data_IF_360981293642
#
_entry.id   IF_360981293642
#
_cell.length_a   1.000
_cell.length_b   1.000
_cell.length_c   1.000
_cell.angle_alpha   90.00
_cell.angle_beta   90.00
_cell.angle_gamma   90.00
#
_symmetry.space_group_name_H-M   'P 1'
#
loop_
_entity.id
_entity.type
_entity.pdbx_description
1 polymer ?
#
# COMPACT_ATOMS: atom_id res chain seq x y z
N UNK A 1 0.14 -2.69 -22.90
CA UNK A 1 0.32 -1.05 -22.95
C UNK A 1 -0.58 -0.58 -24.28
N UNK A 2 -0.47 -1.26 -25.65
CA UNK A 2 -1.39 -0.75 -26.69
C UNK A 2 -2.33 -0.82 -26.24
N UNK A 3 -3.35 -1.54 -25.53
CA UNK A 3 -4.75 -1.57 -25.48
C UNK A 3 -4.99 -0.45 -24.62
N UNK A 4 -4.41 -0.34 -23.54
CA UNK A 4 -4.06 1.09 -23.01
C UNK A 4 -3.83 2.47 -23.83
N UNK A 5 -3.13 2.66 -24.98
CA UNK A 5 -2.92 3.65 -25.50
C UNK A 5 -4.31 4.18 -26.36
N UNK A 6 -4.83 3.04 -26.57
CA UNK A 6 -5.76 2.86 -27.62
C UNK A 6 -7.33 3.50 -27.04
N UNK A 7 -7.16 3.43 -25.78
CA UNK A 7 -8.64 4.03 -24.81
C UNK A 7 -8.42 5.66 -24.59
N UNK A 8 -7.12 5.75 -24.76
CA UNK A 8 -6.97 7.28 -24.14
C UNK A 8 -6.45 8.16 -25.29
N UNK A 9 -7.15 9.51 -25.90
CA UNK A 9 -6.82 10.39 -26.75
C UNK A 9 -5.23 10.80 -26.52
N UNK A 10 -4.36 10.38 -28.09
CA UNK A 10 -3.04 11.10 -27.89
C UNK A 10 -2.89 12.34 -27.78
N UNK A 11 -1.81 13.39 -27.56
CA UNK A 11 -1.51 14.70 -27.40
C UNK A 11 -1.03 14.97 -28.87
N UNK A 12 -0.55 15.54 -29.22
CA UNK A 12 -0.01 15.75 -30.65
C UNK A 12 1.43 15.57 -31.20
N UNK A 13 1.89 15.11 -30.25
CA UNK A 13 3.16 14.05 -30.36
C UNK A 13 3.02 13.11 -30.01
N UNK A 14 2.06 12.18 -29.66
CA UNK A 14 1.21 10.90 -30.18
C UNK A 14 2.01 10.28 -28.63
N UNK A 15 1.64 11.11 -27.63
CA UNK A 15 1.63 11.16 -25.78
C UNK A 15 0.68 10.34 -25.61
N UNK A 16 0.54 9.69 -24.76
CA UNK A 16 -1.03 9.46 -23.48
C UNK A 16 -0.03 9.21 -22.46
N UNK A 17 -1.06 10.31 -21.63
CA UNK A 17 -0.53 10.33 -20.21
C UNK A 17 -1.68 10.14 -19.20
N UNK A 18 -1.37 9.59 -18.64
CA UNK A 18 -2.30 9.01 -17.50
C UNK A 18 -1.86 9.81 -16.04
N UNK A 19 -2.27 10.20 -15.46
CA UNK A 19 -1.89 10.71 -14.04
C UNK A 19 -1.32 11.90 -13.85
N UNK A 20 -0.26 12.24 -12.99
CA UNK A 20 0.60 13.79 -12.81
C UNK A 20 1.98 12.97 -13.57
N UNK A 21 2.09 13.97 -14.89
CA UNK A 21 3.20 13.83 -15.65
C UNK A 21 3.33 14.79 -16.34
N UNK A 22 4.28 15.32 -16.20
CA UNK A 22 4.83 16.90 -17.48
C UNK A 22 5.86 16.00 -18.45
N UNK A 23 5.56 16.58 -19.68
CA UNK A 23 6.59 15.87 -20.91
C UNK A 23 6.81 16.74 -21.31
N UNK A 24 8.67 16.63 -21.97
CA UNK A 24 8.96 18.15 -23.09
C UNK A 24 9.86 17.12 -23.24
N UNK A 25 9.59 17.90 -24.80
CA UNK A 25 10.45 16.50 -26.29
C UNK A 25 10.50 15.38 -26.01
N UNK A 26 9.03 14.72 -25.98
CA UNK A 26 8.74 13.76 -25.50
C UNK A 26 7.86 13.22 -26.73
N UNK A 27 8.08 12.14 -27.45
CA UNK A 27 6.93 11.68 -28.34
C UNK A 27 6.92 10.14 -28.40
N UNK A 28 5.27 10.15 -28.61
CA UNK A 28 5.09 9.01 -28.82
C UNK A 28 5.34 7.77 -27.65
N UNK A 29 4.66 7.98 -26.30
CA UNK A 29 5.13 7.74 -25.47
C UNK A 29 4.02 7.43 -24.38
N UNK A 30 3.62 6.26 -23.67
CA UNK A 30 3.19 6.13 -22.51
C UNK A 30 3.54 6.35 -21.14
N UNK A 31 2.82 7.79 -20.30
CA UNK A 31 3.49 7.74 -19.34
C UNK A 31 2.09 7.16 -18.31
N UNK A 32 2.51 6.55 -17.52
CA UNK A 32 1.64 6.29 -16.33
C UNK A 32 1.64 6.88 -15.24
N UNK A 33 1.35 7.68 -14.39
CA UNK A 33 1.78 8.06 -13.12
C UNK A 33 0.73 8.28 -12.26
N UNK A 34 0.68 7.32 -10.99
CA UNK A 34 -0.51 6.92 -9.91
C UNK A 34 -0.21 7.19 -9.12
N UNK A 35 1.09 7.88 -8.47
CA UNK A 35 1.40 8.46 -7.04
C UNK A 35 2.57 9.20 -7.13
N UNK A 36 2.93 9.44 -7.99
CA UNK A 36 4.30 10.53 -7.67
C UNK A 36 4.30 11.08 -9.25
N UNK A 37 4.52 12.62 -9.59
CA UNK A 37 5.05 13.41 -10.75
C UNK A 37 6.34 12.86 -11.12
N UNK A 38 5.66 12.06 -12.75
CA UNK A 38 6.84 11.49 -13.78
C UNK A 38 6.98 13.00 -14.86
N UNK A 39 8.00 13.04 -15.30
CA UNK A 39 8.61 14.32 -15.96
C UNK A 39 9.58 13.37 -16.97
N UNK A 40 9.48 13.97 -18.25
CA UNK A 40 10.25 12.96 -19.11
C UNK A 40 10.73 14.51 -20.39
N UNK A 41 11.98 13.91 -20.54
CA UNK A 41 12.77 15.33 -21.00
C UNK A 41 13.50 14.39 -22.37
N UNK A 42 13.14 14.88 -23.77
CA UNK A 42 13.80 14.39 -24.83
C UNK A 42 13.64 13.04 -25.23
N UNK A 43 12.75 12.58 -24.97
CA UNK A 43 12.97 11.03 -24.98
C UNK A 43 11.99 10.62 -25.87
N UNK A 44 11.70 8.98 -26.52
CA UNK A 44 10.83 9.06 -27.38
C UNK A 44 10.75 7.13 -26.90
N UNK A 45 9.31 7.11 -28.17
CA UNK A 45 9.02 5.27 -28.03
C UNK A 45 8.91 4.54 -26.32
N UNK A 46 8.73 5.35 -25.46
CA UNK A 46 8.82 5.18 -23.84
C UNK A 46 7.87 4.63 -23.55
N UNK A 47 7.32 3.28 -22.34
CA UNK A 47 6.89 3.06 -21.59
C UNK A 47 6.97 3.28 -20.26
N UNK A 48 6.49 4.19 -19.20
CA UNK A 48 6.98 4.66 -17.74
C UNK A 48 5.73 4.52 -17.42
N UNK A 49 6.00 3.56 -16.48
CA UNK A 49 4.44 3.36 -15.11
C UNK A 49 5.64 3.51 -14.25
N UNK A 50 4.70 4.15 -13.71
CA UNK A 50 5.19 4.55 -12.11
C UNK A 50 3.56 4.03 -10.99
N UNK A 51 4.36 3.45 -9.83
CA UNK A 51 3.53 2.72 -8.81
C UNK A 51 4.15 3.09 -7.80
N UNK A 52 3.13 3.13 -6.60
CA UNK A 52 3.85 3.49 -4.74
C UNK A 52 4.81 2.32 -4.47
N UNK A 53 5.44 1.48 -5.27
CA UNK A 53 6.77 0.77 -4.71
C UNK A 53 7.72 0.63 -6.11
N UNK A 54 7.15 0.48 -7.21
CA UNK A 54 8.33 0.40 -8.16
C UNK A 54 8.16 1.23 -9.58
N UNK A 55 8.92 1.93 -10.25
CA UNK A 55 8.66 2.34 -11.67
C UNK A 55 9.37 1.15 -12.95
N UNK A 56 8.36 1.02 -13.66
CA UNK A 56 8.91 0.48 -15.06
C UNK A 56 9.00 1.49 -16.18
N UNK A 57 10.32 1.68 -16.67
CA UNK A 57 11.08 1.89 -17.98
C UNK A 57 11.20 1.25 -19.00
N UNK A 58 10.73 1.29 -20.16
CA UNK A 58 10.62 0.21 -21.00
C UNK A 58 10.65 0.97 -22.48
N UNK A 59 11.42 0.49 -23.57
CA UNK A 59 11.08 0.90 -25.38
C UNK A 59 10.04 -0.05 -25.55
N UNK A 60 8.66 0.89 -26.41
CA UNK A 60 7.89 -0.05 -26.72
C UNK A 60 7.85 -0.93 -27.14
N UNK A 61 8.61 -1.40 -28.01
CA UNK A 61 8.67 -2.48 -29.08
C UNK A 61 9.41 -3.88 -28.41
N UNK A 62 9.28 -3.41 -26.83
CA UNK A 62 9.77 -4.43 -25.45
C UNK A 62 9.21 -4.62 -24.85
N UNK A 63 8.06 -4.13 -25.21
CA UNK A 63 6.55 -4.53 -24.02
C UNK A 63 6.50 -5.90 -23.82
N UNK A 64 6.56 -6.80 -24.95
CA UNK A 64 6.44 -8.20 -24.51
C UNK A 64 7.80 -8.99 -23.07
N UNK A 65 8.72 -8.11 -23.59
CA UNK A 65 10.19 -8.77 -22.53
C UNK A 65 9.70 -8.54 -21.09
N UNK A 66 8.49 -7.81 -20.73
CA UNK A 66 8.11 -7.38 -18.92
C UNK A 66 8.35 -8.40 -18.27
N UNK A 67 7.47 -9.57 -19.32
CA UNK A 67 7.14 -11.27 -18.37
C UNK A 67 8.62 -11.84 -18.02
N UNK A 68 9.29 -11.53 -18.76
CA UNK A 68 10.94 -11.68 -18.48
C UNK A 68 11.69 -11.13 -17.53
N UNK A 69 11.05 -9.42 -17.69
CA UNK A 69 12.15 -8.83 -16.19
C UNK A 69 11.37 -9.31 -14.46
N UNK A 70 10.35 -9.51 -14.74
CA UNK A 70 9.21 -9.66 -14.00
C UNK A 70 9.85 -11.28 -13.34
N UNK A 71 10.13 -12.33 -14.34
CA UNK A 71 10.42 -13.60 -13.61
C UNK A 71 12.37 -13.16 -12.96
N UNK A 72 12.86 -12.31 -13.25
CA UNK A 72 14.49 -12.24 -13.01
C UNK A 72 13.89 -11.43 -11.69
N UNK A 73 12.92 -10.57 -11.57
CA UNK A 73 12.23 -9.74 -10.18
C UNK A 73 11.83 -11.29 -8.90
N UNK A 74 11.40 -11.93 -9.78
CA UNK A 74 11.35 -13.27 -8.80
C UNK A 74 12.18 -13.89 -8.51
N UNK A 75 12.74 -14.33 -9.27
CA UNK A 75 14.60 -15.00 -8.75
C UNK A 75 15.01 -14.57 -8.01
N UNK A 76 15.23 -13.12 -7.96
CA UNK A 76 16.01 -12.15 -7.34
C UNK A 76 15.33 -12.29 -5.95
N UNK A 77 14.28 -12.65 -5.72
CA UNK A 77 13.40 -12.72 -4.03
C UNK A 77 12.74 -11.16 -3.92
N UNK A 78 12.82 -10.31 -4.94
CA UNK A 78 11.48 -9.47 -5.03
C UNK A 78 10.26 -9.59 -4.74
N UNK A 79 9.67 -9.37 -3.87
CA UNK A 79 8.25 -8.87 -3.83
C UNK A 79 6.82 -7.83 -4.76
N UNK A 80 7.51 -6.97 -5.65
CA UNK A 80 6.88 -5.75 -6.34
C UNK A 80 6.22 -6.44 -6.97
N UNK A 81 6.74 -8.08 -8.43
CA UNK A 81 5.77 -8.63 -8.81
C UNK A 81 4.51 -8.95 -8.43
N UNK A 82 4.46 -9.23 -7.09
CA UNK A 82 3.41 -10.40 -6.54
C UNK A 82 2.65 -9.84 -5.65
N UNK A 83 3.56 -8.63 -4.83
CA UNK A 83 2.78 -8.19 -3.45
C UNK A 83 1.66 -6.35 -4.29
N UNK A 84 0.94 -6.40 -4.09
CA UNK A 84 0.20 -4.85 -4.29
C UNK A 84 0.50 -4.48 -3.07
N UNK A 85 0.86 -2.82 -2.76
CA UNK A 85 1.62 -2.04 -2.12
C UNK A 85 -0.03 -2.25 -1.03
N UNK A 86 -1.34 -2.17 -1.98
CA UNK A 86 -2.76 -1.96 -0.95
C UNK A 86 -3.13 -3.37 -1.31
N UNK A 87 -3.17 -3.81 0.03
CA UNK A 87 -3.69 -5.49 0.22
C UNK A 87 -5.06 -5.21 0.83
N UNK A 88 -6.28 -5.82 0.32
CA UNK A 88 -7.73 -5.81 1.07
C UNK A 88 -8.18 -6.87 1.72
N UNK A 89 -8.99 -6.65 2.75
CA UNK A 89 -9.04 -7.29 3.82
C UNK A 89 -10.60 -7.53 4.33
N UNK A 90 -11.23 -8.03 4.76
CA UNK A 90 -12.84 -8.51 4.76
C UNK A 90 -12.74 -7.31 5.79
N UNK A 91 -12.04 -6.92 6.51
CA UNK A 91 -12.53 -5.90 7.45
C UNK A 91 -12.22 -3.77 6.61
N UNK A 92 -11.29 -4.33 5.74
CA UNK A 92 -11.19 -3.10 5.09
C UNK A 92 -9.99 -3.25 4.05
N UNK A 93 -8.72 -2.33 4.18
CA UNK A 93 -7.72 -2.82 3.25
C UNK A 93 -6.44 -1.93 4.14
N UNK A 94 -5.40 -2.04 3.53
CA UNK A 94 -4.21 -1.49 4.47
C UNK A 94 -2.79 -1.12 3.31
N UNK A 95 -2.11 -0.01 3.27
CA UNK A 95 -1.45 0.21 2.15
C UNK A 95 0.19 0.10 2.33
N UNK A 96 1.08 -0.32 2.39
CA UNK A 96 2.44 -0.24 3.04
C UNK A 96 3.27 1.44 2.34
N UNK A 97 3.32 1.77 3.07
CA UNK A 97 3.67 3.78 2.71
C UNK A 97 5.10 3.65 3.21
N UNK A 98 5.35 3.34 3.78
CA UNK A 98 7.58 3.55 3.95
C UNK A 98 7.70 1.89 4.73
N UNK A 99 8.94 1.63 4.72
CA UNK A 99 9.62 1.04 5.53
C UNK A 99 11.03 1.05 5.55
N UNK A 100 11.69 0.46 6.66
CA UNK A 100 12.65 -0.04 6.80
C UNK A 100 13.44 -1.25 8.07
N UNK A 101 14.69 -1.43 8.01
CA UNK A 101 15.21 -2.27 8.81
C UNK A 101 14.57 -2.75 9.85
N UNK A 102 14.01 -1.73 10.85
CA UNK A 102 12.94 -2.16 12.20
C UNK A 102 11.83 -1.21 12.14
N UNK A 103 11.16 -0.52 11.08
CA UNK A 103 10.20 -0.10 11.55
C UNK A 103 9.16 -0.27 9.78
N UNK A 104 8.06 -0.51 9.73
CA UNK A 104 7.55 -0.26 8.59
C UNK A 104 6.38 0.35 9.17
N UNK A 105 5.54 1.71 8.01
CA UNK A 105 4.09 2.17 7.48
C UNK A 105 3.60 2.14 7.17
N UNK A 106 2.45 1.70 7.89
CA UNK A 106 0.74 1.28 6.91
C UNK A 106 -0.60 2.62 7.32
N UNK A 107 -0.85 2.98 6.05
CA UNK A 107 -2.36 3.45 5.98
C UNK A 107 -2.86 2.23 5.99
N UNK A 108 -4.17 2.36 7.22
CA UNK A 108 -5.34 1.28 7.40
C UNK A 108 -6.45 1.86 7.06
N UNK A 109 -7.19 1.35 6.19
CA UNK A 109 -8.83 2.09 6.48
C UNK A 109 -9.81 0.72 6.68
N UNK A 110 -10.35 1.33 7.57
CA UNK A 110 -11.45 -0.09 8.29
C UNK A 110 -13.26 0.76 8.15
N UNK A 111 -13.40 -0.33 7.54
CA UNK A 111 -14.82 0.04 7.30
C UNK A 111 -16.08 -0.28 8.48
N UNK A 112 -17.60 0.84 7.83
CA UNK A 112 -17.56 0.73 9.14
C UNK A 112 -18.24 -0.44 9.81
N UNK A 113 -18.81 -0.24 11.10
CA UNK A 113 -18.94 -1.81 11.99
C UNK A 113 -17.93 -3.14 11.49
N UNK A 114 -16.51 -2.79 11.05
CA UNK A 114 -16.20 -4.03 11.06
C UNK A 114 -14.89 -3.60 12.06
N UNK A 115 -13.74 -4.93 11.94
CA UNK A 115 -12.81 -4.86 13.06
C UNK A 115 -12.12 -5.78 12.32
N UNK A 116 -10.53 -5.64 13.31
CA UNK A 116 -9.39 -6.39 12.99
C UNK A 116 -9.33 -7.21 14.03
N UNK A 117 -8.88 -9.10 13.64
CA UNK A 117 -8.52 -10.17 14.84
C UNK A 117 -7.70 -9.33 16.41
N UNK A 118 -8.64 -10.07 17.48
CA UNK A 118 -7.28 -9.79 18.37
C UNK A 118 -6.24 -10.61 18.30
N UNK A 119 -5.43 -9.70 18.09
CA UNK A 119 -3.86 -10.03 18.43
C UNK A 119 -2.62 -9.80 19.40
N UNK A 120 -1.44 -10.37 18.80
CA UNK A 120 -0.43 -9.62 19.32
C UNK A 120 0.94 -10.32 18.88
N UNK A 121 1.71 -9.61 18.92
CA UNK A 121 3.36 -9.06 18.62
C UNK A 121 4.33 -9.53 19.45
N UNK A 122 5.23 -10.83 19.36
CA UNK A 122 6.14 -11.06 20.04
C UNK A 122 7.48 -10.00 20.03
N UNK A 123 8.01 -9.34 19.06
CA UNK A 123 8.68 -8.74 18.43
C UNK A 123 8.81 -7.18 18.04
N UNK A 124 7.19 -6.69 17.77
CA UNK A 124 6.75 -5.62 17.35
C UNK A 124 6.13 -4.75 18.64
N UNK A 125 5.95 -3.14 18.48
CA UNK A 125 5.37 -2.73 19.11
C UNK A 125 4.53 -1.80 17.91
N UNK A 126 3.26 -0.87 18.04
CA UNK A 126 2.44 0.07 17.02
C UNK A 126 2.18 1.30 17.62
N UNK A 127 2.45 2.10 16.78
CA UNK A 127 1.72 3.36 17.00
C UNK A 127 0.71 3.68 16.10
N UNK A 128 -0.79 4.01 16.94
CA UNK A 128 -1.49 4.41 15.70
C UNK A 128 -2.04 5.67 15.84
N UNK A 129 -2.08 6.66 14.46
CA UNK A 129 -2.98 8.02 14.80
C UNK A 129 -3.71 8.05 14.42
N UNK A 130 -5.05 8.53 14.65
CA UNK A 130 -6.32 7.97 13.89
C UNK A 130 -6.60 9.75 13.01
N UNK A 131 -6.86 9.25 11.42
CA UNK A 131 -6.51 10.36 10.58
C UNK A 131 -8.09 10.89 10.60
N UNK A 132 -9.43 9.63 10.15
CA UNK A 132 -10.65 9.98 10.03
C UNK A 132 -11.45 8.97 11.01
N UNK A 133 -12.42 9.46 11.50
CA UNK A 133 -13.46 8.59 12.12
C UNK A 133 -12.94 8.73 13.40
N UNK A 134 -13.56 7.57 14.05
CA UNK A 134 -13.10 7.14 15.64
C UNK A 134 -13.14 5.36 16.15
N UNK A 135 -11.27 5.69 16.24
CA UNK A 135 -11.34 4.09 16.95
C UNK A 135 -11.79 3.45 17.76
N UNK A 136 -12.56 2.58 18.02
CA UNK A 136 -12.31 1.51 19.19
C UNK A 136 -11.16 1.03 19.09
N UNK A 137 -10.12 0.90 20.17
CA UNK A 137 -9.24 0.48 20.81
C UNK A 137 -9.32 -0.50 22.26
N UNK A 138 -8.70 -1.92 21.99
CA UNK A 138 -8.99 -2.75 23.10
C UNK A 138 -6.98 -2.78 23.53
N UNK A 139 -6.69 -2.62 24.02
CA UNK A 139 -5.42 -3.16 24.59
C UNK A 139 -5.03 -3.70 26.14
N UNK A 140 -4.79 -5.06 25.96
CA UNK A 140 -5.45 -6.21 26.72
C UNK A 140 -6.85 -6.08 27.75
N UNK A 141 -7.01 -5.58 28.85
CA UNK A 141 -8.01 -5.44 29.06
C UNK A 141 -9.07 -4.04 29.50
N UNK A 142 -8.34 -3.42 28.62
CA UNK A 142 -8.61 -1.97 28.61
C UNK A 142 -9.34 -1.56 27.04
N UNK A 143 -10.74 -0.99 27.14
CA UNK A 143 -11.21 -0.61 26.26
C UNK A 143 -11.64 0.94 26.17
N UNK A 144 -10.98 2.34 24.99
CA UNK A 144 -11.45 2.97 25.14
C UNK A 144 -11.78 3.49 23.49
N UNK A 145 -12.06 4.65 23.52
CA UNK A 145 -12.00 6.09 21.62
C UNK A 145 -10.42 6.34 22.10
N UNK A 146 -10.05 6.19 20.57
CA UNK A 146 -9.45 7.29 20.02
C UNK A 146 -9.93 7.92 18.75
N UNK A 147 -9.74 9.34 18.92
CA UNK A 147 -10.62 10.12 17.72
C UNK A 147 -9.69 11.00 16.57
N UNK A 148 -10.18 11.41 15.59
CA UNK A 148 -9.35 11.91 14.84
C UNK A 148 -8.37 13.29 15.56
N UNK A 149 -7.01 13.32 15.27
CA UNK A 149 -5.56 13.67 15.69
C UNK A 149 -5.15 13.37 17.22
N UNK A 150 -5.94 11.95 17.59
CA UNK A 150 -5.37 11.07 18.90
C UNK A 150 -4.67 10.53 18.15
N UNK A 151 -3.70 9.84 19.28
CA UNK A 151 -2.94 8.19 19.04
C UNK A 151 -3.23 7.42 19.95
N UNK A 152 -2.47 6.26 20.16
CA UNK A 152 -1.98 5.43 21.12
C UNK A 152 -1.40 4.66 20.46
N UNK A 153 -0.50 3.69 21.68
CA UNK A 153 0.85 3.30 21.69
C UNK A 153 0.32 1.66 22.24
N UNK A 154 0.67 0.74 21.23
CA UNK A 154 0.41 -0.37 21.47
C UNK A 154 1.81 -1.22 21.89
N UNK A 155 2.29 -1.60 22.89
CA UNK A 155 3.11 -2.39 23.41
C UNK A 155 3.59 -3.77 23.02
N UNK A 156 4.81 -3.81 22.95
CA UNK A 156 5.43 -5.17 22.62
C UNK A 156 4.89 -6.44 23.20
N UNK A 157 3.78 -7.54 22.60
CA UNK A 157 3.26 -8.63 23.17
C UNK A 157 1.64 -8.05 24.05
N UNK A 158 1.37 -6.88 24.11
CA UNK A 158 -0.04 -6.72 24.27
C UNK A 158 -1.00 -7.25 23.55
N UNK A 159 -1.94 -7.71 24.22
CA UNK A 159 -3.61 -8.24 23.33
C UNK A 159 -3.97 -6.98 22.42
N UNK A 160 -4.23 -6.51 21.62
CA UNK A 160 -5.11 -5.53 20.99
C UNK A 160 -5.68 -5.87 20.12
N UNK A 161 -7.13 -5.25 19.83
CA UNK A 161 -7.86 -5.15 18.83
C UNK A 161 -7.92 -3.45 18.19
N UNK A 162 -8.68 -3.13 16.40
CA UNK A 162 -8.61 -2.35 15.89
C UNK A 162 -10.06 -2.60 15.99
N UNK A 163 -11.37 -1.73 15.89
CA UNK A 163 -12.65 -1.90 15.52
C UNK A 163 -13.15 -0.42 15.01
N UNK A 164 -13.70 -0.35 13.99
CA UNK A 164 -14.75 0.72 14.02
C UNK A 164 -15.91 0.71 14.27
N UNK A 165 -16.69 1.67 15.21
CA UNK A 165 -17.87 1.64 15.54
C UNK A 165 -18.80 2.77 14.77
N UNK A 166 -17.83 3.51 14.19
CA UNK A 166 -18.74 4.44 12.97
C UNK A 166 -19.79 4.58 12.25
N UNK A 167 -20.04 4.96 11.49
CA UNK A 167 -21.08 4.97 10.24
C UNK A 167 -20.03 5.61 9.07
N UNK A 168 -18.64 6.34 9.21
CA UNK A 168 -17.77 6.01 8.33
C UNK A 168 -16.93 5.68 8.20
N UNK A 169 -15.65 5.38 6.97
CA UNK A 169 -14.19 4.60 6.93
C UNK A 169 -13.75 5.06 8.25
N UNK A 170 -12.51 4.35 8.96
CA UNK A 170 -11.68 4.94 10.17
C UNK A 170 -10.63 4.35 9.25
N UNK A 171 -9.77 5.80 9.36
CA UNK A 171 -8.85 5.82 8.48
C UNK A 171 -7.68 6.61 9.52
N UNK A 172 -6.40 5.43 9.85
CA UNK A 172 -5.54 5.28 10.75
C UNK A 172 -4.05 5.19 9.90
N UNK A 173 -2.71 6.21 10.48
CA UNK A 173 -1.56 5.62 10.07
C UNK A 173 -1.39 4.97 11.53
N UNK A 174 -0.36 3.68 10.93
CA UNK A 174 0.32 2.80 12.27
C UNK A 174 2.02 2.94 11.82
N UNK A 175 2.51 3.14 12.70
CA UNK A 175 4.16 2.71 12.85
C UNK A 175 4.12 1.46 13.54
N UNK A 176 4.47 0.43 12.98
CA UNK A 176 5.39 -0.49 13.23
C UNK A 176 6.59 -0.23 13.93
N UNK A 177 6.97 -1.05 15.08
CA UNK A 177 8.83 -0.92 15.03
C UNK A 177 9.16 -1.95 16.27
N UNK A 178 10.49 -2.55 15.22
CA UNK A 178 10.70 -3.37 16.51
C UNK A 178 11.99 -4.35 15.61
N UNK A 179 12.28 -5.25 16.11
CA UNK A 179 13.50 -6.29 15.86
C UNK A 179 13.13 -7.62 14.54
N UNK A 180 12.00 -7.60 14.73
CA UNK A 180 11.15 -8.63 13.31
C UNK A 180 9.83 -7.95 13.28
N UNK A 181 9.35 -7.78 11.85
CA UNK A 181 8.67 -6.93 11.41
C UNK A 181 7.62 -7.98 9.85
N UNK A 182 7.75 -9.03 10.17
CA UNK A 182 7.23 -10.34 9.45
C UNK A 182 5.65 -10.66 10.04
N UNK A 183 4.57 -10.99 8.63
CA UNK A 183 2.99 -11.20 9.22
C UNK A 183 2.82 -12.08 10.13
N UNK A 184 4.10 -13.24 9.64
CA UNK A 184 4.03 -14.32 10.92
C UNK A 184 4.38 -14.41 12.29
N UNK A 185 4.61 -12.91 12.51
CA UNK A 185 4.59 -12.78 14.24
C UNK A 185 3.44 -12.39 14.82
N UNK A 186 2.20 -12.55 14.00
CA UNK A 186 0.72 -11.98 14.06
C UNK A 186 0.40 -13.49 14.58
N UNK A 187 0.15 -13.75 16.30
CA UNK A 187 -0.54 -14.15 17.33
C UNK A 187 -2.24 -14.06 17.04
N UNK A 188 -2.84 -14.48 16.32
CA UNK A 188 -4.43 -14.32 16.26
C UNK A 188 -5.15 -15.16 17.49
N UNK A 189 -5.86 -14.63 18.02
CA UNK A 189 -6.73 -15.71 19.38
C UNK A 189 -8.19 -15.46 19.20
N UNK A 190 -8.61 -14.25 18.46
CA UNK A 190 -10.37 -13.67 18.01
C UNK A 190 -10.15 -13.56 16.34
N UNK A 191 -10.41 -14.03 15.56
CA UNK A 191 -11.04 -13.58 14.33
C UNK A 191 -12.01 -14.19 13.76
N UNK A 192 -12.94 -13.34 13.88
CA UNK A 192 -14.16 -12.94 13.12
C UNK A 192 -14.53 -13.65 11.67
N UNK A 193 -13.44 -13.55 11.30
CA UNK A 193 -13.34 -13.91 9.41
C UNK A 193 -12.59 -14.99 9.07
N UNK A 194 -12.34 -16.05 10.17
CA UNK A 194 -11.71 -17.24 10.24
C UNK A 194 -10.39 -17.54 8.84
N UNK A 195 -9.57 -16.32 9.74
CA UNK A 195 -8.09 -16.10 8.99
C UNK A 195 -7.08 -17.43 9.62
N UNK A 196 -7.23 -18.36 9.37
CA UNK A 196 -6.20 -19.32 9.95
C UNK A 196 -4.88 -19.38 10.00
N UNK A 197 -3.91 -18.65 10.65
CA UNK A 197 -2.37 -18.49 10.79
C UNK A 197 -1.89 -19.79 10.20
#
# INVERSE_FOLDING_TARGET
>A
FDALMATHAPDAAGNVVIGDGILSDTQRSLVVANHRLVATLGVEDLIVVETSDSVLVAHRDKAQGVKQLVAALTQAGRSEPHTSPQVHRPWGSFQAMNSGERYQVKHITVRPGARLSLQRHHHRAEHWVVVSGTAKVTVDERTFLVSENQSTYIPIGALHRLENPGKIPLELIEVQSGSYLGEDDIERLDDVYARHS
#
